data_IF_637849548574
#
_entry.id   IF_637849548574
#
_cell.length_a   1.000
_cell.length_b   1.000
_cell.length_c   1.000
_cell.angle_alpha   90.00
_cell.angle_beta   90.00
_cell.angle_gamma   90.00
#
_symmetry.space_group_name_H-M   'P 1'
#
loop_
_entity.id
_entity.type
_entity.pdbx_description
1 polymer ?
#
# COMPACT_ATOMS: atom_id res chain seq x y z
N UNK A 1 13.77 -5.87 6.30
CA UNK A 1 11.68 -5.68 5.79
C UNK A 1 11.41 -5.63 7.30
N UNK A 2 10.58 -4.53 7.43
CA UNK A 2 9.68 -4.70 8.59
C UNK A 2 8.28 -5.12 7.93
N UNK A 3 7.65 -6.10 8.56
CA UNK A 3 6.31 -6.94 8.67
C UNK A 3 5.42 -6.03 9.30
N UNK A 4 4.14 -5.63 8.67
CA UNK A 4 2.66 -5.23 9.14
C UNK A 4 1.97 -5.73 9.17
N UNK A 5 1.62 -6.54 10.81
CA UNK A 5 0.44 -7.78 10.24
C UNK A 5 -0.84 -6.79 11.05
N UNK A 6 -1.85 -6.17 9.51
CA UNK A 6 -2.57 -5.23 10.06
C UNK A 6 -4.19 -6.19 9.12
N UNK A 7 -5.28 -6.00 9.56
CA UNK A 7 -6.25 -6.48 9.20
C UNK A 7 -6.93 -5.16 8.52
N UNK A 8 -7.48 -4.89 7.30
CA UNK A 8 -8.12 -3.72 6.96
C UNK A 8 -9.56 -4.57 6.04
N UNK A 9 -10.38 -3.62 5.78
CA UNK A 9 -11.60 -4.19 5.55
C UNK A 9 -11.61 -4.70 3.53
N UNK A 10 -12.37 -5.95 3.76
CA UNK A 10 -12.08 -6.65 2.37
C UNK A 10 -12.54 -5.30 1.43
N UNK A 11 -12.82 -4.52 1.28
CA UNK A 11 -13.69 -3.41 0.14
C UNK A 11 -12.23 -2.65 -0.20
N UNK A 12 -11.80 -2.32 0.42
CA UNK A 12 -9.99 -1.41 1.05
C UNK A 12 -9.20 -2.41 0.50
N UNK A 13 -9.26 -3.97 0.89
CA UNK A 13 -8.35 -4.23 0.24
C UNK A 13 -8.21 -4.53 -1.48
N UNK A 14 -9.02 -4.77 -1.82
CA UNK A 14 -9.77 -5.63 -2.94
C UNK A 14 -9.40 -4.01 -4.17
N UNK A 15 -10.14 -2.72 -3.84
CA UNK A 15 -9.74 -1.91 -4.43
C UNK A 15 -8.29 -1.58 -4.70
N UNK A 16 -7.60 -1.76 -3.49
CA UNK A 16 -6.33 -1.21 -3.45
C UNK A 16 -5.71 -2.40 -4.35
N UNK A 17 -5.37 -3.55 -4.00
CA UNK A 17 -4.90 -4.54 -5.29
C UNK A 17 -5.42 -4.53 -6.66
N UNK A 18 -6.44 -4.00 -6.63
CA UNK A 18 -7.19 -3.66 -8.61
C UNK A 18 -6.45 -2.57 -9.10
N UNK A 19 -6.05 -0.93 -8.04
CA UNK A 19 -5.45 0.26 -8.60
C UNK A 19 -4.24 -0.49 -8.64
N UNK A 20 -3.53 -1.03 -7.88
CA UNK A 20 -1.90 -1.27 -8.01
C UNK A 20 -1.47 -2.36 -9.22
N UNK A 21 -2.30 -3.41 -9.45
CA UNK A 21 -2.61 -4.00 -10.87
C UNK A 21 -2.62 -3.35 -11.69
N UNK A 22 -3.57 -2.22 -11.90
CA UNK A 22 -3.64 -1.42 -13.04
C UNK A 22 -2.77 -0.31 -12.98
N UNK A 23 -1.95 0.35 -12.21
CA UNK A 23 -0.59 1.13 -12.06
C UNK A 23 0.52 0.59 -12.37
N UNK A 24 1.09 -1.09 -11.73
CA UNK A 24 2.50 -1.01 -11.28
C UNK A 24 2.20 -2.68 -12.11
N UNK A 25 1.01 -3.52 -13.24
CA UNK A 25 1.11 -4.54 -13.69
C UNK A 25 1.53 -5.72 -12.40
N UNK A 26 1.58 -6.65 -13.15
CA UNK A 26 1.51 -8.14 -12.64
C UNK A 26 3.07 -8.17 -12.03
N UNK A 27 3.66 -7.39 -11.47
CA UNK A 27 5.28 -7.56 -11.06
C UNK A 27 5.34 -8.14 -10.07
N UNK A 28 6.39 -9.04 -9.46
CA UNK A 28 6.52 -9.29 -8.09
C UNK A 28 6.75 -8.71 -7.20
N UNK A 29 6.30 -8.14 -6.08
CA UNK A 29 6.54 -6.91 -5.09
C UNK A 29 5.91 -5.68 -5.47
N UNK A 30 4.77 -5.80 -6.58
CA UNK A 30 4.15 -4.64 -6.74
C UNK A 30 3.23 -4.54 -5.74
N UNK A 31 2.73 -4.93 -4.81
CA UNK A 31 1.96 -5.11 -3.84
C UNK A 31 3.10 -4.49 -2.50
N UNK A 32 4.11 -4.65 -2.38
CA UNK A 32 4.61 -4.54 -1.24
C UNK A 32 5.00 -2.76 -1.51
N UNK A 33 5.91 -2.71 -2.82
CA UNK A 33 6.21 -1.30 -3.08
C UNK A 33 4.56 -0.38 -2.85
N UNK A 34 3.56 -0.33 -3.07
CA UNK A 34 2.65 0.32 -3.23
C UNK A 34 2.02 0.41 -1.52
N UNK A 35 2.17 -0.77 -0.67
CA UNK A 35 2.02 -0.62 1.06
C UNK A 35 2.86 0.74 1.34
N UNK A 36 4.38 0.40 0.57
CA UNK A 36 5.26 1.60 1.45
C UNK A 36 5.18 2.40 0.65
N UNK A 37 4.83 3.39 -0.79
CA UNK A 37 3.99 4.18 -0.62
C UNK A 37 3.18 5.10 -0.17
N UNK A 38 2.30 3.90 0.36
CA UNK A 38 1.22 4.73 1.07
C UNK A 38 1.60 5.11 2.38
N UNK A 39 2.53 4.19 3.01
CA UNK A 39 2.99 4.33 4.44
C UNK A 39 3.86 5.90 4.27
N UNK A 40 4.53 5.76 3.23
CA UNK A 40 5.19 7.03 2.87
C UNK A 40 4.80 8.42 3.39
N UNK A 41 3.49 8.04 2.59
CA UNK A 41 2.58 9.30 2.24
C UNK A 41 1.94 9.87 3.22
N UNK A 42 1.47 9.00 3.85
CA UNK A 42 0.94 9.02 5.28
C UNK A 42 2.00 9.58 6.47
N UNK A 43 2.91 9.43 6.51
CA UNK A 43 4.33 10.13 7.27
C UNK A 43 4.53 11.47 7.18
N UNK A 44 4.31 11.35 5.59
CA UNK A 44 5.16 13.06 4.87
C UNK A 44 3.83 13.62 5.18
N UNK A 45 1.95 13.11 5.35
CA UNK A 45 1.36 14.25 5.64
C UNK A 45 1.22 14.89 7.07
N UNK A 46 1.80 13.91 8.32
CA UNK A 46 1.87 13.84 9.57
C UNK A 46 2.80 13.90 10.02
N UNK A 47 4.76 13.91 9.85
CA UNK A 47 5.51 14.19 10.60
C UNK A 47 5.82 15.47 10.60
N UNK A 48 5.12 16.25 9.78
CA UNK A 48 5.17 18.23 9.74
C UNK A 48 4.31 18.67 10.57
N UNK A 49 3.60 17.83 11.80
CA UNK A 49 2.36 18.52 12.28
C UNK A 49 3.32 18.90 14.03
#
# INVERSE_FOLDING_TARGET
MGKLYVSISDEVEQKFRMIVLKIKGKKKGALSEAVEEAIKLWLEKHEGM
#
